data_IF_292116133145
#
_entry.id   IF_292116133145
#
_cell.length_a   1.000
_cell.length_b   1.000
_cell.length_c   1.000
_cell.angle_alpha   90.00
_cell.angle_beta   90.00
_cell.angle_gamma   90.00
#
_symmetry.space_group_name_H-M   'P 1'
#
loop_
_entity.id
_entity.type
_entity.pdbx_description
1 polymer ?
#
# COMPACT_ATOMS: atom_id res chain seq x y z
N UNK A 1 -21.08 -8.83 26.23
CA UNK A 1 -20.17 -8.82 24.83
C UNK A 1 -20.23 -7.60 24.39
N UNK A 2 -20.77 -6.92 23.59
CA UNK A 2 -20.47 -5.47 22.48
C UNK A 2 -19.91 -4.44 23.69
N UNK A 3 -20.56 -4.21 25.01
CA UNK A 3 -20.62 -3.12 26.21
C UNK A 3 -18.72 -3.18 26.65
N UNK A 4 -18.71 -5.04 27.08
CA UNK A 4 -17.62 -5.63 27.57
C UNK A 4 -16.22 -4.86 26.52
N UNK A 5 -16.89 -5.16 25.24
CA UNK A 5 -16.02 -4.87 24.30
C UNK A 5 -15.38 -3.21 24.09
N UNK A 6 -16.60 -2.24 23.91
CA UNK A 6 -16.15 -1.18 24.42
C UNK A 6 -15.26 -0.35 25.63
N UNK A 7 -15.95 -1.27 26.78
CA UNK A 7 -15.01 -1.49 28.07
C UNK A 7 -13.24 -1.15 27.70
N UNK A 8 -13.25 -2.48 27.16
CA UNK A 8 -11.77 -3.14 27.03
C UNK A 8 -11.43 -2.19 26.36
N UNK A 9 -11.74 -1.50 24.98
CA UNK A 9 -11.50 -0.75 24.29
C UNK A 9 -11.17 1.39 24.96
N UNK A 10 -11.53 0.94 25.71
CA UNK A 10 -12.07 2.48 26.54
C UNK A 10 -12.79 3.39 25.74
N UNK A 11 -13.79 3.18 25.10
CA UNK A 11 -14.25 3.80 24.04
C UNK A 11 -13.77 4.37 22.95
N UNK A 12 -11.88 4.26 22.61
CA UNK A 12 -11.50 4.96 21.60
C UNK A 12 -11.72 3.83 20.52
N UNK A 13 -12.57 3.92 19.76
CA UNK A 13 -12.80 4.02 17.90
C UNK A 13 -12.19 4.34 17.30
N UNK A 14 -11.79 5.20 17.36
CA UNK A 14 -11.19 6.59 16.61
C UNK A 14 -9.51 5.89 16.12
N UNK A 15 -9.15 4.88 15.52
CA UNK A 15 -8.00 4.77 15.14
C UNK A 15 -7.84 4.38 13.16
N UNK A 16 -6.92 5.04 12.91
CA UNK A 16 -6.52 5.59 11.32
C UNK A 16 -5.99 4.37 10.86
N UNK A 17 -6.74 4.11 9.85
CA UNK A 17 -6.96 3.09 8.86
C UNK A 17 -6.07 3.15 7.94
N UNK A 18 -5.01 1.85 7.28
CA UNK A 18 -4.64 2.14 5.92
C UNK A 18 -5.40 3.09 4.36
N UNK A 19 -6.54 2.81 4.38
CA UNK A 19 -7.34 3.50 3.94
C UNK A 19 -7.30 5.03 3.55
N UNK A 20 -7.23 5.61 4.67
CA UNK A 20 -7.18 7.01 5.21
C UNK A 20 -6.39 7.85 4.27
N UNK A 21 -4.67 6.97 4.95
CA UNK A 21 -3.86 7.43 4.08
C UNK A 21 -3.59 7.36 2.73
N UNK A 22 -3.88 6.54 2.16
CA UNK A 22 -4.02 5.66 1.23
C UNK A 22 -4.69 7.29 0.20
N UNK A 23 -5.61 7.47 0.78
CA UNK A 23 -7.27 8.04 0.34
C UNK A 23 -5.98 9.64 -0.34
N UNK A 24 -4.95 10.15 0.80
CA UNK A 24 -4.37 11.18 0.91
C UNK A 24 -3.21 11.16 0.05
N UNK A 25 -2.60 10.05 -0.04
CA UNK A 25 -1.38 9.84 -0.64
C UNK A 25 -1.71 9.37 -2.25
N UNK A 26 -2.95 8.85 -2.31
CA UNK A 26 -3.26 8.91 -4.12
C UNK A 26 -3.52 10.29 -4.51
N UNK A 27 -4.25 10.93 -3.87
CA UNK A 27 -3.97 12.61 -4.63
C UNK A 27 -3.17 13.09 -5.15
N UNK A 28 -1.92 13.17 -3.95
CA UNK A 28 -0.49 13.44 -4.11
C UNK A 28 -0.19 12.84 -5.40
N UNK A 29 -0.09 11.53 -5.25
CA UNK A 29 0.66 11.18 -6.67
C UNK A 29 -0.11 10.90 -7.91
N UNK A 30 -1.51 11.43 -7.66
CA UNK A 30 -2.40 11.76 -8.91
C UNK A 30 -1.85 12.74 -9.74
N UNK A 31 -1.42 14.02 -8.57
CA UNK A 31 -0.82 15.23 -9.27
C UNK A 31 0.34 15.27 -10.87
N UNK A 32 0.75 14.38 -10.39
CA UNK A 32 1.59 13.86 -11.63
C UNK A 32 1.02 13.38 -13.04
N UNK A 33 -0.27 13.31 -13.02
CA UNK A 33 -0.90 12.60 -14.29
C UNK A 33 -2.00 13.84 -14.52
N UNK A 34 -2.36 13.58 -15.94
CA UNK A 34 -2.85 14.57 -16.58
C UNK A 34 -4.10 14.29 -16.43
N UNK A 35 -4.91 13.34 -16.01
CA UNK A 35 -5.92 13.40 -15.72
C UNK A 35 -5.96 11.76 -14.16
N UNK A 36 -7.09 11.36 -13.70
CA UNK A 36 -7.40 10.69 -12.71
C UNK A 36 -6.92 9.28 -13.21
N UNK A 37 -6.08 8.92 -12.49
CA UNK A 37 -5.76 7.14 -12.50
C UNK A 37 -6.85 6.46 -12.25
N UNK A 38 -7.94 5.90 -12.00
CA UNK A 38 -8.54 5.59 -11.19
C UNK A 38 -8.27 3.77 -11.51
N UNK A 39 -7.38 3.27 -12.30
CA UNK A 39 -7.05 2.08 -11.79
C UNK A 39 -5.68 2.03 -11.03
N UNK A 40 -5.08 3.30 -10.72
CA UNK A 40 -3.91 3.23 -9.53
C UNK A 40 -4.81 3.30 -8.10
N UNK A 41 -5.86 3.91 -7.99
CA UNK A 41 -6.64 4.00 -6.78
C UNK A 41 -7.49 2.93 -6.27
N UNK A 42 -8.01 2.29 -7.11
CA UNK A 42 -8.71 0.94 -7.07
C UNK A 42 -7.51 -0.10 -7.12
N UNK A 43 -6.62 -0.47 -7.72
CA UNK A 43 -5.19 -1.25 -7.37
C UNK A 43 -4.96 -1.20 -5.79
N UNK A 44 -4.57 0.20 -5.52
CA UNK A 44 -4.52 0.57 -4.42
C UNK A 44 -5.44 -0.11 -2.88
N UNK A 45 -6.26 0.27 -3.15
CA UNK A 45 -7.28 -0.40 -2.26
C UNK A 45 -7.54 -1.52 -1.95
N UNK A 46 -7.12 -2.63 -3.20
CA UNK A 46 -7.20 -4.10 -3.25
C UNK A 46 -6.17 -4.43 -2.38
N UNK A 47 -5.04 -3.68 -3.05
CA UNK A 47 -3.59 -4.35 -1.78
C UNK A 47 -3.70 -3.96 -0.15
N UNK A 48 -4.44 -2.54 -0.30
CA UNK A 48 -4.95 -2.19 1.63
C UNK A 48 -5.73 -3.15 2.30
N UNK A 49 -6.56 -3.73 1.37
CA UNK A 49 -7.81 -4.61 1.69
C UNK A 49 -7.24 -5.99 2.13
N UNK A 50 -6.05 -6.36 1.21
CA UNK A 50 -5.39 -7.49 1.83
C UNK A 50 -4.33 -7.73 2.51
N UNK A 51 -3.79 -6.11 2.66
CA UNK A 51 -2.43 -6.30 3.88
C UNK A 51 -3.42 -6.33 5.51
N UNK A 52 -4.75 -5.99 5.07
CA UNK A 52 -5.37 -5.94 6.41
C UNK A 52 -6.09 -7.72 6.80
N UNK A 53 -6.26 -8.60 5.90
CA UNK A 53 -6.87 -10.19 5.75
C UNK A 53 -5.70 -10.51 6.76
N UNK A 54 -4.11 -10.07 6.26
CA UNK A 54 -3.25 -11.01 6.70
C UNK A 54 -2.19 -10.29 7.51
N UNK A 55 -2.84 -9.71 8.12
CA UNK A 55 -2.42 -8.70 9.80
C UNK A 55 -0.96 -9.19 10.49
N UNK A 56 -0.77 -10.88 10.57
CA UNK A 56 -0.14 -11.60 11.29
C UNK A 56 1.56 -11.56 9.99
N UNK A 57 1.14 -10.77 8.88
CA UNK A 57 2.41 -10.47 8.16
C UNK A 57 2.69 -9.01 8.56
N UNK A 58 1.72 -8.06 8.54
CA UNK A 58 2.26 -6.58 8.07
C UNK A 58 2.00 -6.08 9.75
N UNK A 59 3.24 -6.14 10.01
CA UNK A 59 3.21 -5.74 11.21
C UNK A 59 3.85 -3.83 10.95
N UNK A 60 3.51 -3.49 10.35
CA UNK A 60 3.88 -1.64 9.81
C UNK A 60 2.98 -0.67 10.00
N UNK A 61 3.82 0.40 10.56
CA UNK A 61 2.35 1.88 10.73
C UNK A 61 1.48 1.71 9.37
N UNK A 62 0.19 2.06 9.71
CA UNK A 62 -0.44 2.16 8.91
C UNK A 62 -0.30 2.91 7.21
N UNK A 63 0.35 4.26 8.18
CA UNK A 63 1.15 4.91 6.64
C UNK A 63 2.04 4.35 6.00
N UNK A 64 2.89 3.40 6.64
CA UNK A 64 4.59 2.73 5.78
C UNK A 64 3.53 1.72 4.67
N UNK A 65 2.66 1.24 5.24
CA UNK A 65 1.94 0.37 4.58
C UNK A 65 1.09 1.14 3.33
N UNK A 66 0.40 2.18 3.42
CA UNK A 66 -0.72 3.07 2.58
C UNK A 66 0.87 4.02 1.46
N UNK A 67 1.75 3.69 1.92
CA UNK A 67 3.05 4.20 0.74
C UNK A 67 3.30 3.13 0.51
N UNK A 68 3.45 2.20 0.66
CA UNK A 68 4.05 0.82 -0.23
C UNK A 68 3.37 0.27 -0.95
N UNK A 69 1.50 0.16 -0.71
CA UNK A 69 0.65 0.13 -1.15
C UNK A 69 0.74 0.98 -2.25
N UNK A 70 0.97 2.11 -2.46
CA UNK A 70 1.08 3.33 -3.55
C UNK A 70 2.08 2.78 -4.58
N UNK A 71 3.46 2.53 -3.82
CA UNK A 71 4.50 2.17 -4.58
C UNK A 71 4.33 0.75 -5.42
N UNK A 72 3.85 0.15 -4.85
CA UNK A 72 3.47 -1.21 -5.76
C UNK A 72 2.45 -1.26 -6.78
N UNK A 73 1.32 -0.36 -6.78
CA UNK A 73 0.12 0.37 -7.37
C UNK A 73 0.81 0.75 -8.74
N UNK A 74 1.56 2.17 -8.48
CA UNK A 74 2.29 2.75 -9.42
C UNK A 74 3.27 1.80 -10.14
N UNK A 75 4.15 0.80 -9.39
CA UNK A 75 5.21 0.07 -10.22
C UNK A 75 4.06 -0.82 -11.38
N UNK A 76 3.23 -1.57 -10.49
CA UNK A 76 2.54 -2.44 -11.23
C UNK A 76 1.91 -1.72 -12.45
N UNK A 77 1.45 -0.70 -12.40
CA UNK A 77 0.71 -0.03 -13.76
C UNK A 77 1.51 0.41 -13.79
N UNK A 78 3.04 1.20 -13.97
CA UNK A 78 3.79 1.63 -14.83
C UNK A 78 5.23 1.02 -14.94
N UNK A 79 5.28 0.14 -15.55
CA UNK A 79 6.54 -0.53 -15.35
C UNK A 79 8.14 -0.16 -16.01
N UNK A 80 7.32 1.21 -16.72
CA UNK A 80 8.78 1.63 -17.04
C UNK A 80 9.12 3.37 -16.44
N UNK A 81 8.49 3.37 -15.75
CA UNK A 81 8.28 5.15 -14.76
C UNK A 81 8.74 4.80 -13.63
N UNK A 82 9.61 6.01 -12.92
CA UNK A 82 10.03 6.21 -11.75
C UNK A 82 8.92 5.98 -10.83
N UNK A 83 8.76 4.86 -10.04
CA UNK A 83 7.83 4.36 -9.20
C UNK A 83 7.77 5.29 -7.98
N UNK A 84 9.02 6.24 -7.60
CA UNK A 84 8.90 6.76 -6.41
C UNK A 84 9.88 8.27 -6.56
N UNK A 85 8.40 9.25 -6.79
CA UNK A 85 9.31 10.55 -7.38
C UNK A 85 9.71 11.07 -6.10
N UNK A 86 10.59 12.08 -6.61
CA UNK A 86 11.08 13.23 -5.49
C UNK A 86 9.92 13.79 -4.69
N UNK A 87 8.89 14.21 -5.30
CA UNK A 87 8.13 15.13 -4.62
C UNK A 87 7.06 13.93 -3.88
N UNK A 88 6.90 12.54 -4.18
CA UNK A 88 6.23 11.35 -3.21
C UNK A 88 7.07 11.26 -2.17
N UNK A 89 8.70 11.38 -1.83
CA UNK A 89 9.11 11.08 -1.13
C UNK A 89 9.35 12.36 0.12
N UNK A 90 9.67 13.25 -0.46
CA UNK A 90 9.37 14.74 -0.06
C UNK A 90 7.94 14.92 0.34
N UNK A 91 6.53 14.51 0.49
CA UNK A 91 5.46 14.01 1.08
C UNK A 91 5.12 13.72 2.04
N UNK A 92 5.53 12.38 1.81
CA UNK A 92 5.35 10.97 2.56
C UNK A 92 6.28 10.91 3.26
N UNK A 93 7.27 11.65 3.15
CA UNK A 93 8.55 11.25 4.30
C UNK A 93 8.96 9.98 4.17
N UNK A 94 9.02 8.63 3.72
CA UNK A 94 9.88 7.87 3.80
C UNK A 94 10.38 7.61 2.34
N UNK A 95 11.90 6.73 2.42
CA UNK A 95 12.32 6.44 1.57
C UNK A 95 11.98 5.52 0.87
N UNK A 96 12.60 5.42 -0.56
CA UNK A 96 12.14 4.07 -1.42
C UNK A 96 12.75 2.56 -0.44
N UNK A 97 14.10 2.74 0.14
CA UNK A 97 14.22 1.77 1.12
C UNK A 97 13.48 1.13 2.65
N UNK A 98 12.71 2.31 2.74
CA UNK A 98 12.20 1.77 4.07
C UNK A 98 11.13 1.26 3.82
N UNK A 99 10.42 1.49 2.28
CA UNK A 99 9.03 0.73 1.67
C UNK A 99 9.29 -1.05 1.49
N UNK A 100 10.76 -0.95 0.83
CA UNK A 100 10.98 -2.41 0.92
C UNK A 100 10.78 -3.35 1.15
N UNK A 101 10.31 -3.96 2.67
CA UNK A 101 9.77 -4.67 3.35
C UNK A 101 8.75 -4.99 3.39
N UNK A 102 7.96 -3.91 3.33
CA UNK A 102 6.56 -3.88 3.51
C UNK A 102 6.30 -4.48 1.65
N UNK A 103 6.66 -3.73 0.61
CA UNK A 103 6.31 -4.25 -0.69
C UNK A 103 6.80 -5.58 -1.04
N UNK A 104 8.00 -5.91 -0.49
CA UNK A 104 7.64 -7.71 -0.62
C UNK A 104 6.90 -8.16 -0.16
N UNK A 105 6.66 -8.12 1.41
CA UNK A 105 5.52 -8.50 1.98
C UNK A 105 3.91 -8.73 1.28
N UNK A 106 4.10 -7.52 0.85
CA UNK A 106 2.27 -7.18 -0.10
C UNK A 106 2.59 -8.03 -1.49
N UNK A 107 3.22 -7.65 -1.96
CA UNK A 107 3.63 -8.74 -3.09
C UNK A 107 3.20 -10.43 -3.26
N UNK A 108 4.07 -10.61 -2.05
CA UNK A 108 3.85 -12.11 -1.71
C UNK A 108 2.61 -12.31 -0.82
N UNK A 109 2.06 -11.68 -0.64
CA UNK A 109 0.75 -12.00 -0.16
C UNK A 109 -0.34 -11.69 -1.23
N UNK A 110 0.20 -10.60 -2.35
CA UNK A 110 -0.91 -11.00 -3.66
C UNK A 110 -0.49 -12.08 -4.69
N UNK A 111 0.56 -12.22 -4.52
CA UNK A 111 1.15 -13.62 -5.47
C UNK A 111 0.12 -15.05 -4.86
N UNK A 112 0.68 -15.15 -3.23
CA UNK A 112 -0.07 -16.52 -2.39
C UNK A 112 -1.79 -16.51 -2.80
N UNK A 113 -2.50 -15.29 -2.93
CA UNK A 113 -3.77 -15.11 -3.52
C UNK A 113 -3.61 -15.40 -5.09
N UNK A 114 -2.85 -14.96 -5.66
CA UNK A 114 -3.00 -15.36 -7.23
C UNK A 114 -2.05 -16.60 -7.71
N UNK A 115 -2.64 -17.27 -7.08
CA UNK A 115 -1.50 -18.62 -7.26
C UNK A 115 -2.50 -19.78 -8.73
N UNK A 116 -2.56 -18.48 -9.54
CA UNK A 116 -2.47 -18.61 -10.80
C UNK A 116 -2.08 -18.32 -12.68
N UNK A 117 -1.23 -16.98 -12.04
CA UNK A 117 -0.64 -16.63 -12.88
C UNK A 117 0.96 -16.31 -12.66
N UNK A 118 1.79 -17.24 -13.41
CA UNK A 118 3.29 -17.29 -12.93
C UNK A 118 4.43 -16.52 -14.04
N UNK A 119 3.79 -15.16 -14.34
CA UNK A 119 4.62 -14.13 -15.47
C UNK A 119 4.99 -13.23 -14.69
N UNK A 120 4.83 -12.48 -13.90
CA UNK A 120 5.04 -11.09 -13.00
C UNK A 120 6.04 -11.46 -11.76
N UNK A 121 6.23 -12.07 -11.61
CA UNK A 121 7.56 -12.59 -10.35
C UNK A 121 9.01 -12.19 -10.77
N UNK A 122 9.35 -12.16 -11.56
CA UNK A 122 10.51 -11.76 -11.96
C UNK A 122 10.97 -10.40 -12.43
N UNK A 123 10.11 -9.41 -12.65
CA UNK A 123 10.63 -8.39 -12.98
C UNK A 123 10.68 -7.46 -11.70
N UNK A 124 10.07 -7.56 -10.16
CA UNK A 124 10.39 -7.11 -9.10
C UNK A 124 11.89 -7.15 -8.42
N UNK A 125 12.14 -8.15 -8.49
CA UNK A 125 13.66 -8.59 -8.28
C UNK A 125 14.77 -8.18 -8.67
N UNK A 126 14.77 -7.24 -9.83
CA UNK A 126 15.55 -6.42 -10.88
C UNK A 126 15.86 -5.15 -10.81
N UNK A 127 14.97 -4.70 -10.08
CA UNK A 127 15.09 -2.75 -10.12
C UNK A 127 14.97 -2.65 -8.39
N UNK A 128 15.34 -3.40 -7.55
CA UNK A 128 15.78 -3.11 -5.92
C UNK A 128 17.20 -3.65 -5.51
#
# INVERSE_FOLDING_TARGET
MEADVLKSLQFEMGNPIVKIFLRRFTGIAQEEYKSPNLQLEFLGYYLSELSILDYSRVKFLHSLVASSVLFLSRFTLQLNAHSWSAALQRYLEYKASDLKECVFILHDLQLSRHRLESCLSRMILVII
#
